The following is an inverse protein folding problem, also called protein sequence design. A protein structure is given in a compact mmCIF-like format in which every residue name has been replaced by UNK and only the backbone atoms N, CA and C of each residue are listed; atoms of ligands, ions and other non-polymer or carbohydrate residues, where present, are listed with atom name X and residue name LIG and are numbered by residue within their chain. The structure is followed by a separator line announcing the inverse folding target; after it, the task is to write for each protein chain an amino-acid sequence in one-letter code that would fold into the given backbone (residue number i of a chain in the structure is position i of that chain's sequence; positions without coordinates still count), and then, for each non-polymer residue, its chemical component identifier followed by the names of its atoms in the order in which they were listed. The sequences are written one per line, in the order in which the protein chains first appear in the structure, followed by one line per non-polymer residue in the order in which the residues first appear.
data_IF_076682050613
#
_entry.id   IF_076682050613
#
_cell.length_a   1.000
_cell.length_b   1.000
_cell.length_c   1.000
_cell.angle_alpha   90.00
_cell.angle_beta   90.00
_cell.angle_gamma   90.00
#
_symmetry.space_group_name_H-M   'P 1'
#
loop_
_entity.id
_entity.type
_entity.pdbx_description
1 polymer ?
#
# COMPACT_ATOMS: atom_id res chain seq x y z
N UNK A 1 -1.81 -11.02 8.75
CA UNK A 1 -1.23 -10.43 9.92
C UNK A 1 -1.37 -11.72 11.20
N UNK A 2 -2.66 -12.08 11.82
CA UNK A 2 -2.92 -12.82 13.19
C UNK A 2 -2.25 -14.24 12.90
N UNK A 3 -1.97 -14.88 11.60
CA UNK A 3 -0.77 -15.79 11.66
C UNK A 3 0.50 -16.26 10.95
N UNK A 4 1.41 -14.83 10.91
CA UNK A 4 2.24 -14.43 10.63
C UNK A 4 2.87 -14.72 8.40
N UNK A 5 1.72 -16.32 8.56
CA UNK A 5 1.69 -16.73 6.78
C UNK A 5 0.50 -16.56 6.18
N UNK A 6 0.78 -17.07 4.98
CA UNK A 6 -0.24 -16.82 4.46
C UNK A 6 -1.07 -18.04 4.28
N UNK A 7 -2.73 -18.36 4.06
CA UNK A 7 -4.00 -18.92 4.47
C UNK A 7 -3.61 -20.40 3.55
N UNK A 8 -3.10 -20.13 2.47
CA UNK A 8 -3.14 -21.13 1.72
C UNK A 8 -1.75 -21.33 0.62
N UNK A 9 -0.53 -21.87 0.58
CA UNK A 9 0.86 -22.48 0.72
C UNK A 9 0.78 -23.47 0.19
N UNK A 10 1.64 -23.76 -1.14
CA UNK A 10 2.16 -24.93 -1.92
C UNK A 10 3.25 -24.69 -2.37
N UNK A 11 3.94 -25.66 -3.13
CA UNK A 11 5.56 -25.97 -3.39
C UNK A 11 5.44 -24.83 -5.37
N UNK A 12 4.43 -25.24 -5.87
CA UNK A 12 4.00 -24.10 -7.16
C UNK A 12 3.23 -23.29 -7.29
N UNK A 13 2.25 -23.05 -7.97
CA UNK A 13 1.64 -22.12 -8.38
C UNK A 13 0.45 -22.26 -8.51
N UNK A 14 0.33 -23.75 -9.38
CA UNK A 14 -0.77 -24.67 -9.82
C UNK A 14 -1.33 -24.98 -8.88
N UNK A 15 -0.68 -25.86 -7.62
CA UNK A 15 -1.26 -26.21 -6.37
C UNK A 15 -1.74 -25.67 -5.59
N UNK A 16 -1.22 -24.02 -5.36
CA UNK A 16 -1.59 -23.45 -4.75
C UNK A 16 -2.96 -22.84 -5.02
N UNK A 17 -3.64 -22.73 -5.84
CA UNK A 17 -4.64 -22.20 -6.85
C UNK A 17 -5.41 -23.21 -6.49
N UNK A 18 -5.43 -24.88 -6.84
CA UNK A 18 -6.13 -25.88 -6.16
C UNK A 18 -6.21 -25.44 -4.96
N UNK A 19 -5.10 -25.51 -3.80
CA UNK A 19 -5.52 -25.41 -2.49
C UNK A 19 -6.41 -24.07 -2.17
N UNK A 20 -6.45 -22.59 -2.82
CA UNK A 20 -7.40 -21.50 -2.97
C UNK A 20 -9.05 -21.97 -3.70
N UNK A 21 -9.03 -23.08 -4.46
CA UNK A 21 -10.21 -23.43 -4.84
C UNK A 21 -10.76 -24.73 -3.93
N UNK A 22 -10.14 -25.48 -3.74
CA UNK A 22 -10.44 -26.78 -2.91
C UNK A 22 -10.30 -27.03 -1.38
N UNK A 23 -9.19 -26.35 -1.02
CA UNK A 23 -9.24 -26.87 0.44
C UNK A 23 -9.75 -26.51 1.05
N UNK A 24 -10.24 -27.17 2.45
CA UNK A 24 -10.49 -26.06 3.75
C UNK A 24 -9.85 -25.32 4.34
N UNK A 25 -10.24 -24.67 4.84
CA UNK A 25 -9.64 -23.27 5.39
C UNK A 25 -8.93 -24.09 6.80
N UNK A 26 -7.65 -24.56 7.11
CA UNK A 26 -7.67 -24.73 9.15
C UNK A 26 -7.23 -23.65 9.24
N UNK A 27 -6.87 -23.41 10.51
CA UNK A 27 -6.93 -22.04 11.52
C UNK A 27 -6.41 -22.57 12.72
N UNK A 28 -5.17 -21.83 12.90
CA UNK A 28 -4.38 -22.05 14.33
C UNK A 28 -5.46 -22.20 15.43
N UNK A 29 -5.17 -22.83 16.27
CA UNK A 29 -6.12 -23.23 17.84
C UNK A 29 -6.11 -21.41 18.83
N UNK A 30 -5.01 -21.03 18.88
CA UNK A 30 -4.42 -20.20 19.59
C UNK A 30 -5.69 -18.50 18.70
N UNK A 31 -6.23 -18.84 17.67
CA UNK A 31 -6.96 -17.78 16.92
C UNK A 31 -8.00 -17.33 17.91
N UNK A 32 -8.43 -16.77 18.52
CA UNK A 32 -10.00 -16.43 19.37
C UNK A 32 -11.20 -16.33 17.99
N UNK A 33 -12.19 -17.11 18.96
CA UNK A 33 -13.52 -17.62 18.07
C UNK A 33 -14.19 -16.56 17.06
N UNK A 34 -14.29 -15.38 17.75
CA UNK A 34 -14.24 -14.17 17.10
C UNK A 34 -13.60 -13.74 15.40
N UNK A 35 -12.44 -14.07 15.80
CA UNK A 35 -11.27 -14.30 14.91
C UNK A 35 -11.33 -14.75 13.42
N UNK A 36 -11.47 -16.28 13.97
CA UNK A 36 -11.90 -17.58 13.41
C UNK A 36 -13.22 -17.67 12.47
N UNK A 37 -14.26 -16.72 13.00
CA UNK A 37 -15.23 -16.65 12.40
C UNK A 37 -15.42 -15.44 11.32
N UNK A 38 -14.59 -14.80 11.59
CA UNK A 38 -15.01 -13.44 10.43
C UNK A 38 -14.00 -13.73 9.58
N UNK A 39 -12.57 -14.17 9.65
CA UNK A 39 -11.44 -15.02 8.52
C UNK A 39 -12.55 -16.35 7.82
N UNK A 40 -13.28 -16.99 8.29
CA UNK A 40 -14.35 -18.11 7.38
C UNK A 40 -15.19 -17.34 6.92
N UNK A 41 -15.51 -16.33 6.94
CA UNK A 41 -16.77 -15.75 6.43
C UNK A 41 -15.97 -14.93 4.90
N UNK A 42 -14.90 -14.14 5.58
CA UNK A 42 -14.39 -13.65 4.34
C UNK A 42 -13.70 -14.51 3.30
N UNK A 43 -13.33 -15.64 4.02
CA UNK A 43 -12.70 -16.81 2.77
C UNK A 43 -13.77 -17.66 2.26
N UNK A 44 -14.94 -17.40 2.41
CA UNK A 44 -16.14 -18.20 1.47
C UNK A 44 -15.54 -18.46 0.46
N UNK A 45 -16.21 -19.70 -0.57
CA UNK A 45 -15.13 -19.57 -1.45
C UNK A 45 -16.37 -19.33 -2.31
N UNK A 46 -17.78 -19.37 -2.50
CA UNK A 46 -18.63 -18.57 -3.22
C UNK A 46 -18.62 -16.78 -2.92
N UNK A 47 -18.35 -16.17 -3.83
CA UNK A 47 -18.74 -14.83 -3.45
C UNK A 47 -20.05 -14.49 -3.11
N UNK A 48 -20.96 -14.81 -3.21
CA UNK A 48 -22.11 -14.46 -2.78
C UNK A 48 -22.36 -14.70 -1.73
N UNK A 49 -22.08 -15.44 -0.87
CA UNK A 49 -22.13 -15.94 0.43
C UNK A 49 -20.73 -15.51 1.32
N UNK A 50 -20.12 -14.72 0.53
CA UNK A 50 -18.72 -13.82 1.62
C UNK A 50 -19.34 -12.85 2.30
N UNK A 51 -18.98 -12.79 3.91
CA UNK A 51 -18.98 -11.39 4.56
C UNK A 51 -18.63 -10.04 3.84
N UNK A 52 -19.81 -9.24 3.36
CA UNK A 52 -19.99 -8.26 2.76
C UNK A 52 -20.25 -8.32 1.34
N UNK A 53 -20.66 -8.92 0.88
CA UNK A 53 -21.40 -9.34 -0.30
C UNK A 53 -22.91 -9.05 -0.72
N UNK A 54 -23.58 -9.00 0.38
CA UNK A 54 -24.89 -8.32 0.59
C UNK A 54 -24.91 -6.79 0.56
N UNK A 55 -25.98 -6.57 0.05
CA UNK A 55 -26.47 -5.17 0.04
C UNK A 55 -26.12 -4.22 0.94
N UNK A 56 -25.92 -5.04 2.07
CA UNK A 56 -25.30 -3.78 3.40
C UNK A 56 -24.05 -3.63 3.26
N UNK A 57 -22.97 -4.06 2.24
CA UNK A 57 -21.03 -4.01 2.42
C UNK A 57 -20.86 -4.37 3.72
N UNK A 58 -19.86 -2.92 3.26
CA UNK A 58 -19.17 -2.91 4.59
C UNK A 58 -19.49 -2.79 5.89
N UNK A 59 -21.22 -2.66 6.34
CA UNK A 59 -21.96 -2.74 7.36
C UNK A 59 -22.05 -3.87 7.99
N UNK A 60 -22.03 -4.99 6.67
CA UNK A 60 -21.89 -6.29 7.62
C UNK A 60 -20.52 -6.56 8.48
N UNK A 61 -19.49 -6.13 7.91
CA UNK A 61 -17.89 -6.69 8.45
C UNK A 61 -18.22 -5.67 10.05
N UNK A 62 -18.16 -4.03 9.79
CA UNK A 62 -18.56 -3.51 10.68
C UNK A 62 -18.97 -3.58 12.04
N UNK A 63 -20.20 -4.36 12.02
CA UNK A 63 -21.15 -5.35 12.32
C UNK A 63 -20.52 -6.86 13.51
N UNK A 64 -19.79 -7.32 12.72
CA UNK A 64 -19.04 -8.45 13.10
C UNK A 64 -18.48 -8.23 14.66
N UNK A 65 -18.85 -9.10 15.76
CA UNK A 65 -18.11 -9.46 16.67
C UNK A 65 -16.48 -9.22 17.30
N UNK A 66 -15.95 -9.33 16.33
CA UNK A 66 -14.64 -9.12 15.72
C UNK A 66 -13.96 -7.53 15.98
N UNK A 67 -15.18 -6.84 15.46
CA UNK A 67 -15.07 -5.35 15.73
C UNK A 67 -15.85 -4.94 16.86
N UNK A 68 -15.96 -4.97 18.07
CA UNK A 68 -16.89 -4.95 19.05
C UNK A 68 -16.64 -4.10 19.66
N UNK A 69 -15.33 -3.67 19.51
CA UNK A 69 -14.33 -2.45 20.37
C UNK A 69 -14.07 -1.87 19.82
N UNK A 70 -14.66 -1.66 18.37
CA UNK A 70 -14.25 -0.14 17.37
C UNK A 70 -15.19 0.97 17.14
N UNK A 71 -15.28 1.83 17.62
CA UNK A 71 -15.86 3.00 17.40
C UNK A 71 -15.16 3.52 16.13
N UNK A 72 -16.39 3.40 14.99
CA UNK A 72 -15.82 3.32 13.42
C UNK A 72 -15.99 4.98 13.58
N UNK A 73 -16.75 6.08 13.94
CA UNK A 73 -16.70 7.49 14.12
C UNK A 73 -15.35 8.22 14.65
N UNK A 74 -14.90 7.57 16.02
CA UNK A 74 -13.26 7.67 16.14
C UNK A 74 -12.78 7.50 15.31
N UNK A 75 -12.27 6.56 15.00
CA UNK A 75 -10.95 5.51 14.02
C UNK A 75 -11.16 6.40 13.14
N UNK A 76 -12.86 7.14 12.37
CA UNK A 76 -12.41 7.60 10.79
C UNK A 76 -12.13 8.60 11.38
N UNK A 77 -12.27 9.52 12.72
CA UNK A 77 -11.59 10.81 12.66
C UNK A 77 -10.40 11.59 13.62
N UNK A 78 -9.56 9.82 13.39
CA UNK A 78 -7.89 9.53 13.80
C UNK A 78 -7.87 9.80 15.47
N UNK A 79 -9.10 9.86 16.33
CA UNK A 79 -9.40 9.68 17.51
C UNK A 79 -8.71 8.47 18.41
N UNK A 80 -9.00 7.47 17.95
CA UNK A 80 -8.28 6.14 18.41
C UNK A 80 -6.83 5.83 17.99
N UNK A 81 -6.09 5.91 19.45
CA UNK A 81 -4.77 5.92 19.37
C UNK A 81 -4.12 4.75 18.69
N UNK A 82 -3.08 4.85 17.63
CA UNK A 82 -2.53 3.52 16.90
C UNK A 82 -1.89 2.58 18.08
N UNK A 83 -2.05 1.15 18.11
CA UNK A 83 -1.26 -0.05 19.04
C UNK A 83 0.07 0.47 18.57
N UNK A 84 0.59 0.88 17.32
CA UNK A 84 1.64 0.95 17.05
C UNK A 84 1.56 2.34 16.60
N UNK A 85 2.90 3.00 17.43
CA UNK A 85 3.34 4.33 16.42
C UNK A 85 4.91 4.14 16.28
N UNK A 86 5.63 3.84 15.06
CA UNK A 86 7.12 4.18 14.46
C UNK A 86 7.81 5.22 15.25
N UNK A 87 8.66 4.89 15.81
CA UNK A 87 9.94 5.87 16.22
C UNK A 87 10.46 6.23 14.79
N UNK A 88 10.61 7.71 14.86
CA UNK A 88 10.88 8.75 13.70
C UNK A 88 11.57 9.67 14.28
N UNK A 89 13.02 9.50 13.86
CA UNK A 89 14.29 10.60 14.10
C UNK A 89 13.63 12.10 13.82
N UNK A 90 13.33 12.19 12.28
CA UNK A 90 13.41 13.22 11.47
C UNK A 90 12.21 13.10 10.71
N UNK A 91 11.96 14.47 9.88
CA UNK A 91 11.05 14.45 8.94
C UNK A 91 11.47 13.70 7.44
N UNK A 92 12.72 13.35 7.51
CA UNK A 92 13.63 13.20 6.69
C UNK A 92 13.88 11.69 6.90
N UNK A 93 13.32 11.18 8.02
CA UNK A 93 13.81 9.68 8.44
C UNK A 93 13.19 8.34 7.26
N UNK A 94 14.22 7.96 7.14
CA UNK A 94 13.74 6.79 5.95
C UNK A 94 14.42 5.51 6.31
N UNK A 95 14.53 5.29 7.97
CA UNK A 95 15.03 3.61 8.64
C UNK A 95 13.82 2.87 8.67
N UNK A 96 12.57 3.00 8.37
CA UNK A 96 11.71 2.37 8.31
C UNK A 96 11.14 1.65 6.88
N UNK A 97 12.69 2.07 5.73
CA UNK A 97 12.43 1.31 4.59
C UNK A 97 13.71 0.54 4.21
N UNK A 98 13.55 -0.25 3.46
CA UNK A 98 15.07 -1.52 2.90
C UNK A 98 16.01 -0.30 2.51
N UNK A 99 17.17 -0.48 2.95
CA UNK A 99 18.20 -0.05 2.71
C UNK A 99 18.91 -0.24 1.31
N UNK A 100 18.43 -1.14 1.15
CA UNK A 100 18.32 -1.74 -0.73
C UNK A 100 18.31 -0.46 -1.37
N UNK A 101 17.11 0.55 -1.42
CA UNK A 101 16.40 1.33 -2.20
C UNK A 101 16.88 2.77 -1.21
N UNK A 102 17.19 2.64 -0.45
CA UNK A 102 17.75 4.51 0.50
C UNK A 102 18.85 4.37 -0.13
N UNK A 103 19.57 3.18 -0.53
CA UNK A 103 21.18 3.58 -0.71
C UNK A 103 20.96 3.85 -2.35
N UNK A 104 20.19 3.98 -2.70
CA UNK A 104 20.17 4.00 -4.38
C UNK A 104 20.43 5.74 -4.47
N UNK A 105 20.89 6.45 -5.34
CA UNK A 105 20.71 7.55 -6.13
C UNK A 105 19.53 8.22 -6.43
N UNK A 106 18.77 9.28 -5.64
CA UNK A 106 17.01 9.47 -6.30
C UNK A 106 17.32 10.18 -7.19
N UNK A 107 17.72 9.20 -8.61
CA UNK A 107 17.88 9.99 -10.04
C UNK A 107 16.85 9.42 -10.87
N UNK A 108 16.14 9.89 -12.07
CA UNK A 108 15.28 9.03 -13.03
C UNK A 108 15.92 8.18 -13.93
N UNK A 109 15.61 7.22 -14.10
CA UNK A 109 16.57 6.39 -15.26
C UNK A 109 16.59 7.43 -16.66
N UNK A 110 17.97 6.87 -17.26
CA UNK A 110 17.45 7.45 -18.82
C UNK A 110 16.35 6.93 -19.48
N UNK A 111 16.15 7.27 -20.30
CA UNK A 111 15.11 6.70 -21.45
C UNK A 111 15.35 7.22 -22.66
N UNK A 112 16.06 6.82 -23.66
CA UNK A 112 16.34 7.51 -25.02
C UNK A 112 14.86 7.73 -26.01
N UNK A 113 13.71 7.30 -25.21
CA UNK A 113 12.78 6.72 -26.70
C UNK A 113 12.16 8.04 -26.26
N UNK A 114 12.04 8.72 -27.78
CA UNK A 114 10.85 9.75 -28.27
C UNK A 114 9.71 8.67 -28.55
N UNK A 115 8.74 10.02 -27.96
CA UNK A 115 7.37 9.22 -27.83
C UNK A 115 6.50 10.00 -28.99
N UNK A 116 5.94 9.25 -29.92
CA UNK A 116 4.97 10.12 -30.94
C UNK A 116 4.09 11.00 -30.35
N UNK A 117 3.35 11.66 -30.97
CA UNK A 117 2.08 12.79 -30.10
C UNK A 117 1.39 11.97 -30.60
N UNK A 118 0.82 11.39 -31.03
CA UNK A 118 -0.57 10.06 -31.39
C UNK A 118 -0.34 9.35 -29.46
N UNK A 119 0.84 8.55 -29.62
CA UNK A 119 1.27 8.36 -27.74
C UNK A 119 1.27 9.22 -26.81
N UNK A 120 1.39 10.92 -26.86
CA UNK A 120 1.31 11.32 -25.63
C UNK A 120 -0.41 11.72 -25.39
N UNK A 121 -1.66 11.31 -26.48
CA UNK A 121 -2.97 11.59 -26.51
C UNK A 121 -3.36 10.93 -25.38
N UNK A 122 -3.05 9.59 -25.36
CA UNK A 122 -2.93 8.22 -24.57
C UNK A 122 -2.72 9.06 -22.99
N UNK A 123 -2.49 9.78 -22.50
CA UNK A 123 -1.85 10.27 -21.41
C UNK A 123 -2.73 11.48 -20.96
N UNK A 124 -3.74 11.96 -22.04
CA UNK A 124 -4.87 13.42 -22.30
C UNK A 124 -5.39 13.15 -20.76
N UNK A 125 -5.39 14.36 -20.19
CA UNK A 125 -6.29 14.05 -18.73
C UNK A 125 -5.35 13.32 -17.75
N UNK A 126 -4.21 13.39 -17.94
CA UNK A 126 -3.76 12.45 -16.56
C UNK A 126 -3.05 13.46 -15.34
N UNK A 127 -2.87 14.99 -16.27
CA UNK A 127 -2.31 15.92 -14.92
C UNK A 127 -3.56 16.39 -13.97
N UNK A 128 -3.37 15.96 -12.74
CA UNK A 128 -4.27 16.56 -11.73
C UNK A 128 -3.41 17.18 -10.75
N UNK A 129 -4.11 18.08 -10.03
CA UNK A 129 -3.61 19.35 -8.59
C UNK A 129 -4.96 18.70 -7.58
N UNK A 130 -4.70 18.78 -6.37
CA UNK A 130 -5.51 18.37 -5.68
C UNK A 130 -6.02 19.75 -4.96
N UNK A 131 -7.29 20.46 -5.29
CA UNK A 131 -7.66 21.44 -4.89
C UNK A 131 -6.85 21.74 -3.18
N UNK A 132 -7.10 21.02 -2.41
CA UNK A 132 -5.97 21.47 -1.30
C UNK A 132 -5.10 21.94 -1.30
N UNK A 133 -4.04 21.55 -2.31
CA UNK A 133 -2.85 21.85 -2.79
C UNK A 133 -2.82 23.04 -3.01
N UNK A 134 -3.67 23.30 -4.22
CA UNK A 134 -4.13 25.45 -4.86
C UNK A 134 -4.75 26.14 -3.41
N UNK A 135 -5.23 25.68 -2.86
CA UNK A 135 -5.99 26.15 -2.02
C UNK A 135 -4.60 26.40 -0.57
N UNK A 136 -3.64 25.98 -0.02
CA UNK A 136 -2.70 25.74 0.62
C UNK A 136 -1.58 27.12 -0.15
N UNK A 137 -1.53 26.95 -1.41
CA UNK A 137 -0.74 28.14 -2.21
C UNK A 137 -1.14 29.06 -2.48
N UNK A 138 -2.47 29.41 -2.65
CA UNK A 138 -3.20 30.50 -2.19
C UNK A 138 -2.79 31.36 -0.97
N UNK A 139 -2.81 30.83 0.31
CA UNK A 139 -3.02 30.91 1.46
C UNK A 139 -1.03 31.86 2.07
N UNK A 140 -0.11 31.79 1.16
CA UNK A 140 0.65 32.26 1.09
C UNK A 140 2.13 31.47 1.39
N UNK A 141 2.35 30.35 0.71
CA UNK A 141 3.65 29.42 1.01
C UNK A 141 4.82 30.17 0.78
N UNK A 142 5.57 30.67 1.89
CA UNK A 142 7.00 30.81 2.31
C UNK A 142 7.64 29.98 1.63
N UNK A 143 7.92 29.01 0.49
CA UNK A 143 8.97 28.50 -0.31
C UNK A 143 10.23 29.29 -0.31
N UNK A 144 11.14 29.21 0.77
CA UNK A 144 12.33 29.45 0.19
C UNK A 144 12.93 28.45 -0.48
N UNK A 145 13.96 28.56 -1.75
CA UNK A 145 14.14 27.25 -2.69
C UNK A 145 15.87 27.12 -2.02
N UNK A 146 16.16 26.20 -1.43
CA UNK A 146 17.38 25.58 -1.32
C UNK A 146 17.69 25.40 -2.71
N UNK A 147 18.95 26.23 -3.23
CA UNK A 147 19.62 26.39 -4.38
C UNK A 147 19.93 25.06 -4.10
N UNK A 148 19.66 23.89 -5.38
CA UNK A 148 20.74 22.75 -5.46
C UNK A 148 21.67 22.84 -5.96
N UNK A 149 22.69 22.63 -5.46
CA UNK A 149 23.97 23.11 -5.96
C UNK A 149 24.26 22.57 -7.73
N UNK A 150 24.51 23.27 -8.31
CA UNK A 150 25.33 22.88 -9.82
C UNK A 150 25.88 21.57 -9.93
N UNK A 151 24.93 20.60 -10.83
CA UNK A 151 25.70 19.10 -11.30
C UNK A 151 27.13 19.37 -11.89
N UNK A 152 27.76 18.86 -10.83
CA UNK A 152 29.45 19.09 -11.84
C UNK A 152 28.84 18.17 -12.97
N UNK A 153 29.47 17.88 -13.82
CA UNK A 153 29.43 16.91 -15.16
C UNK A 153 30.78 16.08 -14.83
N UNK A 154 30.45 15.61 -13.93
CA UNK A 154 31.95 14.32 -13.93
C UNK A 154 31.56 13.41 -14.97
N UNK A 155 32.11 13.32 -16.13
CA UNK A 155 32.73 12.04 -17.36
C UNK A 155 32.27 11.04 -16.76
N UNK A 156 31.64 10.24 -17.57
CA UNK A 156 31.15 8.93 -17.41
C UNK A 156 32.62 8.06 -16.86
N UNK A 157 32.57 6.91 -15.77
CA UNK A 157 33.71 6.41 -16.19
C UNK A 157 33.16 5.10 -16.87
N UNK A 158 33.96 4.53 -18.10
CA UNK A 158 34.15 4.06 -19.14
C UNK A 158 34.31 2.57 -18.60
N UNK A 159 33.27 1.15 -18.89
CA UNK A 159 33.85 -0.09 -18.58
C UNK A 159 34.88 -0.39 -19.25
N UNK A 160 35.68 -1.20 -18.84
CA UNK A 160 36.45 -1.97 -19.91
C UNK A 160 35.58 -3.07 -20.44
N UNK A 161 35.73 -2.95 -21.63
CA UNK A 161 35.39 -4.28 -22.38
C UNK A 161 36.39 -6.06 -22.49
N UNK A 162 35.91 -7.28 -22.01
CA UNK A 162 36.84 -7.79 -22.09
C UNK A 162 36.36 -9.09 -22.94
#
# INVERSE_FOLDING_TARGET
MMTGSPPFTAENRKKTIDKILKCKLNLPPYLTIDARDLIKKLLKKNPAQRLGSSKADCADIQKHPFFKHINWDDLLNKRVEPPYKPQLHSDEDVSQFDTRFTRQTPVDSPDDTSLSHSAELAFAGFTYVAPSVLESLKEGFSFEPRTRPVRRHNSSPRTPIR
#
